data_IF_403233573850
#
_entry.id   IF_403233573850
#
_cell.length_a   1.000
_cell.length_b   1.000
_cell.length_c   1.000
_cell.angle_alpha   90.00
_cell.angle_beta   90.00
_cell.angle_gamma   90.00
#
_symmetry.space_group_name_H-M   'P 1'
#
loop_
_entity.id
_entity.type
_entity.pdbx_description
1 polymer ?
#
# COMPACT_ATOMS: atom_id res chain seq x y z
N UNK A 1 -10.08 3.86 -7.69
CA UNK A 1 -10.30 3.21 -6.71
C UNK A 1 -10.49 1.70 -7.52
N UNK A 2 -9.11 0.47 -6.99
CA UNK A 2 -9.00 -0.68 -7.29
C UNK A 2 -9.59 -1.72 -6.39
N UNK A 3 -10.00 -3.01 -6.93
CA UNK A 3 -10.25 -4.25 -5.93
C UNK A 3 -9.08 -5.56 -6.57
N UNK A 4 -8.24 -5.25 -5.61
CA UNK A 4 -7.01 -6.63 -6.20
C UNK A 4 -7.44 -7.87 -5.13
N UNK A 5 -6.59 -8.92 -5.91
CA UNK A 5 -6.77 -9.72 -5.12
C UNK A 5 -5.09 -9.77 -4.77
N UNK A 6 -4.75 -11.32 -3.60
CA UNK A 6 -3.46 -10.87 -3.28
C UNK A 6 -2.51 -11.34 -4.03
N UNK A 7 -2.87 -11.98 -5.57
CA UNK A 7 -1.93 -12.32 -6.44
C UNK A 7 -1.85 -11.24 -7.26
N UNK A 8 -2.70 -10.46 -7.15
CA UNK A 8 -2.27 -9.15 -8.65
C UNK A 8 -1.94 -7.97 -7.59
N UNK A 9 -2.29 -7.94 -5.91
CA UNK A 9 -1.37 -6.85 -4.98
C UNK A 9 0.64 -7.40 -5.28
N UNK A 10 0.84 -8.99 -5.33
CA UNK A 10 2.10 -9.11 -5.32
C UNK A 10 3.05 -8.89 -6.65
N UNK A 11 2.40 -9.06 -7.55
CA UNK A 11 2.76 -8.56 -8.97
C UNK A 11 3.01 -7.01 -8.97
N UNK A 12 2.32 -6.20 -8.23
CA UNK A 12 2.28 -4.76 -8.51
C UNK A 12 2.90 -4.09 -6.84
N UNK A 13 3.43 -4.81 -5.91
CA UNK A 13 4.41 -4.47 -5.04
C UNK A 13 5.90 -5.08 -5.13
N UNK A 14 5.88 -6.16 -6.15
CA UNK A 14 7.51 -6.34 -7.03
C UNK A 14 7.88 -7.09 -5.75
N UNK A 15 9.68 -7.79 -6.05
CA UNK A 15 9.88 -8.74 -5.04
C UNK A 15 9.66 -9.14 -4.00
N UNK A 16 9.21 -8.25 -3.01
CA UNK A 16 8.69 -8.70 -1.62
C UNK A 16 7.34 -8.26 -1.96
N UNK A 17 6.63 -9.12 -1.88
CA UNK A 17 5.21 -9.66 -1.28
C UNK A 17 5.06 -9.76 -0.14
N UNK A 18 3.73 -9.24 0.49
CA UNK A 18 3.30 -9.65 1.62
C UNK A 18 3.36 -10.81 1.67
N UNK A 19 3.88 -11.74 3.01
CA UNK A 19 3.83 -12.96 3.30
C UNK A 19 2.33 -13.68 3.83
N UNK A 20 2.74 -14.85 3.98
CA UNK A 20 1.16 -15.85 4.76
C UNK A 20 1.48 -15.20 6.05
N UNK A 21 2.74 -14.86 7.13
CA UNK A 21 2.72 -14.66 8.12
C UNK A 21 2.21 -13.30 8.40
N UNK A 22 2.44 -12.20 7.38
CA UNK A 22 2.06 -11.03 7.37
C UNK A 22 0.34 -10.90 7.40
N UNK A 23 0.02 -11.64 6.45
CA UNK A 23 -1.74 -11.54 6.65
C UNK A 23 -2.25 -12.03 7.41
N UNK A 24 -1.71 -12.95 8.23
CA UNK A 24 -2.31 -13.61 9.42
C UNK A 24 -2.22 -12.77 10.54
N UNK A 25 -0.99 -11.97 10.67
CA UNK A 25 -1.54 -10.89 11.62
C UNK A 25 -1.81 -9.80 11.30
N UNK A 26 -2.68 -9.04 10.31
CA UNK A 26 -2.71 -8.31 9.62
C UNK A 26 -4.55 -8.87 10.37
N UNK A 27 -5.08 -9.90 9.87
CA UNK A 27 -6.24 -10.39 10.03
C UNK A 27 -6.88 -10.45 11.29
N UNK A 28 -5.71 -11.02 12.12
CA UNK A 28 -5.75 -11.23 13.47
C UNK A 28 -5.96 -9.64 14.42
N UNK A 29 -5.40 -8.71 14.16
CA UNK A 29 -5.18 -6.80 14.55
C UNK A 29 -6.09 -6.23 13.60
N UNK A 30 -6.66 -6.84 12.68
CA UNK A 30 -7.82 -6.05 11.99
C UNK A 30 -7.30 -5.15 10.92
N UNK A 31 -6.03 -4.50 10.66
CA UNK A 31 -5.32 -3.85 10.51
C UNK A 31 -3.75 -4.03 10.25
N UNK A 32 -3.44 -3.35 9.07
CA UNK A 32 -1.77 -3.57 8.51
C UNK A 32 -1.34 -2.08 8.64
N UNK A 33 0.01 -2.92 7.54
CA UNK A 33 1.33 -1.64 6.97
C UNK A 33 1.86 -2.40 6.01
N UNK A 34 1.40 -1.71 4.75
CA UNK A 34 2.51 -2.68 3.78
C UNK A 34 3.33 -1.32 3.07
N UNK A 35 4.60 -1.49 3.12
CA UNK A 35 5.44 -0.97 2.82
C UNK A 35 6.33 -1.28 1.86
N UNK A 36 6.42 -0.35 0.65
CA UNK A 36 6.77 -0.76 -0.64
C UNK A 36 8.33 0.14 -1.05
N UNK A 37 9.38 -0.21 -1.35
CA UNK A 37 10.54 0.83 -1.98
C UNK A 37 10.15 1.83 -3.07
N UNK A 38 10.93 2.55 -3.53
CA UNK A 38 11.53 3.61 -4.01
C UNK A 38 11.23 2.73 -5.67
N UNK A 39 12.05 1.90 -5.37
CA UNK A 39 11.71 1.08 -7.30
C UNK A 39 10.63 0.31 -7.42
N UNK A 40 9.81 0.30 -6.31
CA UNK A 40 8.47 -0.31 -6.67
C UNK A 40 7.32 1.06 -7.29
N UNK A 41 7.74 1.98 -6.34
CA UNK A 41 6.75 3.37 -6.85
C UNK A 41 7.50 4.45 -7.95
N UNK A 42 8.52 3.78 -8.45
CA UNK A 42 9.62 4.64 -9.58
C UNK A 42 9.91 6.25 -9.20
N UNK A 43 10.01 6.41 -7.47
CA UNK A 43 10.66 7.65 -7.21
C UNK A 43 11.92 7.18 -6.83
N UNK A 44 12.94 6.72 -7.53
CA UNK A 44 14.01 6.52 -7.27
C UNK A 44 15.16 8.07 -7.32
N UNK A 45 14.87 8.74 -8.26
CA UNK A 45 15.41 10.25 -8.24
C UNK A 45 15.39 10.88 -7.25
N UNK A 46 16.32 11.07 -5.95
CA UNK A 46 16.27 11.78 -4.72
C UNK A 46 16.45 13.26 -4.65
N UNK A 47 16.81 13.55 -6.27
CA UNK A 47 16.86 15.76 -6.82
C UNK A 47 15.70 16.09 -6.72
N UNK A 48 15.33 15.05 -8.07
CA UNK A 48 13.77 14.99 -8.50
C UNK A 48 12.41 15.29 -7.31
N UNK A 49 12.68 14.13 -6.22
CA UNK A 49 11.60 13.74 -5.24
C UNK A 49 12.13 15.57 -3.97
N UNK A 50 13.35 15.58 -3.77
CA UNK A 50 14.16 16.78 -3.22
C UNK A 50 13.13 18.42 -3.25
N UNK A 51 12.96 18.78 -4.71
CA UNK A 51 12.93 19.39 -5.60
C UNK A 51 11.27 19.56 -5.46
N UNK A 52 10.52 18.74 -6.04
CA UNK A 52 9.17 18.09 -5.80
C UNK A 52 8.43 18.74 -4.29
N UNK A 53 9.19 18.31 -3.21
CA UNK A 53 8.58 18.68 -1.66
C UNK A 53 8.84 19.59 -1.30
N UNK A 54 9.88 20.50 -1.92
CA UNK A 54 10.37 21.94 -1.86
C UNK A 54 9.52 22.52 -2.14
N UNK A 55 8.30 22.13 -3.27
CA UNK A 55 7.27 23.12 -4.01
C UNK A 55 6.13 22.47 -3.28
N UNK A 56 6.56 21.41 -2.46
CA UNK A 56 5.32 21.39 -1.37
C UNK A 56 3.99 20.31 -2.12
N UNK A 57 4.47 19.56 -3.56
CA UNK A 57 4.03 18.49 -4.19
C UNK A 57 4.10 16.92 -3.83
N UNK A 58 3.52 16.64 -3.57
CA UNK A 58 3.15 14.99 -2.91
C UNK A 58 3.52 13.98 -4.46
N UNK A 59 4.39 13.28 -4.18
CA UNK A 59 4.84 11.94 -5.15
C UNK A 59 3.80 11.10 -5.06
N UNK A 60 3.46 10.81 -6.99
CA UNK A 60 2.38 9.45 -7.47
C UNK A 60 2.02 8.36 -6.06
N UNK A 61 1.13 8.02 -5.35
CA UNK A 61 0.68 7.09 -4.38
C UNK A 61 1.74 5.91 -4.97
N UNK A 62 1.94 5.66 -5.97
CA UNK A 62 2.63 4.57 -6.40
C UNK A 62 1.47 3.10 -6.74
N UNK A 63 2.04 1.98 -6.44
CA UNK A 63 0.82 0.36 -6.84
C UNK A 63 -0.12 0.94 -6.21
N UNK A 64 -0.61 1.48 -5.31
CA UNK A 64 -2.16 1.72 -4.07
C UNK A 64 -1.94 3.48 -3.99
N UNK A 65 -3.46 3.07 -3.89
CA UNK A 65 -4.31 4.67 -3.30
C UNK A 65 -5.22 4.60 -2.22
N UNK A 66 -5.32 5.18 -1.31
CA UNK A 66 -6.87 5.29 -0.65
C UNK A 66 -7.78 5.39 -1.21
N UNK A 67 -8.61 4.14 -0.34
CA UNK A 67 -9.73 3.55 -0.96
C UNK A 67 -9.52 2.11 -2.14
N UNK A 68 -8.29 1.74 -2.19
CA UNK A 68 -8.39 0.69 -2.78
C UNK A 68 -8.63 -0.79 -1.97
N UNK A 69 -9.28 -1.60 -2.49
CA UNK A 69 -9.59 -3.07 -1.78
C UNK A 69 -8.61 -3.85 -2.27
N UNK A 70 -8.18 -4.85 -1.22
CA UNK A 70 -7.37 -6.04 -1.14
C UNK A 70 -8.33 -7.02 -0.50
N UNK A 71 -8.33 -8.30 -1.53
CA UNK A 71 -9.71 -9.32 -1.23
C UNK A 71 -8.20 -10.56 -0.92
N UNK A 72 -8.34 -10.93 0.77
CA UNK A 72 -7.65 -12.33 1.40
C UNK A 72 -8.02 -13.26 1.76
N UNK A 73 -8.47 -13.99 0.83
CA UNK A 73 -9.40 -15.31 1.18
C UNK A 73 -10.98 -14.46 0.81
N UNK A 74 -11.52 -15.18 2.10
CA UNK A 74 -12.70 -14.23 2.37
C UNK A 74 -12.81 -13.04 3.22
N UNK A 75 -11.29 -12.45 3.61
CA UNK A 75 -11.41 -11.27 3.97
C UNK A 75 -11.37 -10.13 3.20
N UNK A 76 -11.59 -9.17 3.74
CA UNK A 76 -11.58 -7.55 2.33
C UNK A 76 -10.36 -6.46 2.98
N UNK A 77 -9.75 -6.33 2.76
CA UNK A 77 -9.14 -4.62 3.71
C UNK A 77 -8.79 -3.46 3.09
N UNK A 78 -9.40 -2.12 3.02
CA UNK A 78 -9.24 -1.05 2.43
C UNK A 78 -7.72 -0.03 2.46
N UNK A 79 -7.60 0.04 1.98
CA UNK A 79 -6.33 1.47 2.04
C UNK A 79 -6.99 2.54 2.19
N UNK A 80 -6.77 2.82 3.52
CA UNK A 80 -7.39 4.18 4.22
C UNK A 80 -6.00 5.50 4.40
N UNK A 81 -4.65 5.02 4.45
CA UNK A 81 -4.01 6.31 3.87
C UNK A 81 -2.48 5.95 3.06
N UNK A 82 -1.96 6.51 2.68
CA UNK A 82 -0.39 6.21 2.17
C UNK A 82 0.58 7.32 2.91
N UNK A 83 1.51 7.37 3.05
CA UNK A 83 2.20 8.30 3.43
C UNK A 83 3.92 7.84 2.54
N UNK A 84 4.39 9.24 2.10
CA UNK A 84 5.44 8.79 1.59
C UNK A 84 6.75 8.44 2.20
N UNK A 85 7.99 7.77 2.00
CA UNK A 85 8.80 7.37 2.94
C UNK A 85 9.94 8.37 2.61
N UNK A 86 10.80 8.80 3.65
CA UNK A 86 12.09 9.81 3.20
C UNK A 86 12.93 8.48 1.94
N UNK A 87 13.06 7.53 1.32
CA UNK A 87 13.92 6.92 0.21
C UNK A 87 13.02 7.19 -0.91
N UNK A 88 11.46 7.81 -0.70
CA UNK A 88 10.86 7.42 -1.96
C UNK A 88 9.90 6.56 -2.04
N UNK A 89 9.88 5.36 -1.32
CA UNK A 89 9.01 4.31 -1.03
C UNK A 89 7.61 4.83 -0.10
N UNK A 90 6.86 3.95 -0.06
CA UNK A 90 5.10 4.53 0.37
C UNK A 90 4.91 3.54 1.62
N UNK A 91 4.09 3.84 2.69
CA UNK A 91 3.56 3.12 3.33
C UNK A 91 1.93 3.35 3.13
N UNK A 92 1.43 2.00 2.69
CA UNK A 92 -0.07 1.62 2.75
C UNK A 92 -0.51 0.87 4.03
N UNK A 93 -1.76 2.45 4.79
CA UNK A 93 -2.52 1.85 5.90
C UNK A 93 -3.31 1.06 5.37
N UNK A 94 -3.60 -0.45 5.95
CA UNK A 94 -4.77 -0.74 5.61
C UNK A 94 -5.75 -1.73 6.71
N UNK A 95 -7.10 -1.05 6.36
CA UNK A 95 -8.23 -1.82 7.81
C UNK A 95 -9.21 -3.06 7.26
N UNK A 96 -9.46 -3.27 8.02
CA UNK A 96 -10.46 -4.27 7.60
C UNK A 96 -11.93 -3.84 7.09
N UNK A 97 -12.35 -4.69 6.00
CA UNK A 97 -13.51 -3.71 5.97
C UNK A 97 -14.98 -4.71 6.34
N UNK A 98 -15.25 -3.86 7.39
CA UNK A 98 -16.62 -4.84 7.91
C UNK A 98 -17.41 -5.72 6.88
N UNK A 99 -17.74 -6.37 7.01
CA UNK A 99 -19.41 -7.14 6.54
C UNK A 99 -20.01 -5.91 6.71
N UNK A 100 -20.53 -5.77 6.03
CA UNK A 100 -22.23 -5.29 5.79
C UNK A 100 -23.33 -6.13 5.94
N UNK A 101 -23.30 -5.60 8.17
CA UNK A 101 -24.01 -6.29 8.21
C UNK A 101 -25.57 -5.59 7.63
N UNK A 102 -26.52 -6.46 7.13
CA UNK A 102 -27.93 -6.28 6.38
C UNK A 102 -29.01 -6.63 7.83
#
# INVERSE_FOLDING_TARGET
MKRLTRAELAERVGPRPPSDAFWSRVIAAERGTISVGPAVTGDTDRRARENRRRRGESGDDGPLSPGDMIDVGEESFVVVGVEETKPGGRRYQIELVEPRRT
#
